data_IF_606192289270
#
_entry.id   IF_606192289270
#
_cell.length_a   1.000
_cell.length_b   1.000
_cell.length_c   1.000
_cell.angle_alpha   90.00
_cell.angle_beta   90.00
_cell.angle_gamma   90.00
#
_symmetry.space_group_name_H-M   'P 1'
#
loop_
_entity.id
_entity.type
_entity.pdbx_description
1 polymer ?
#
# COMPACT_ATOMS: atom_id res chain seq x y z
N UNK A 1 -39.92 41.04 8.37
CA UNK A 1 -39.31 40.18 7.91
C UNK A 1 -37.74 40.71 7.85
N UNK A 2 -37.36 39.77 9.08
CA UNK A 2 -35.80 39.77 9.70
C UNK A 2 -34.86 38.57 10.54
N UNK A 3 -35.68 37.87 10.43
CA UNK A 3 -35.60 36.29 10.61
C UNK A 3 -34.80 35.33 9.85
N UNK A 4 -34.70 35.44 8.63
CA UNK A 4 -34.02 34.75 7.29
C UNK A 4 -32.40 35.08 7.14
N UNK A 5 -31.73 35.89 7.84
CA UNK A 5 -30.44 36.20 7.61
C UNK A 5 -29.53 35.30 8.35
N UNK A 6 -30.29 34.98 9.48
CA UNK A 6 -29.16 34.30 10.39
C UNK A 6 -28.96 32.90 10.12
N UNK A 7 -29.60 31.99 9.45
CA UNK A 7 -29.23 30.82 8.72
C UNK A 7 -28.36 30.49 8.03
N UNK A 8 -28.07 31.29 6.55
CA UNK A 8 -27.02 31.19 5.84
C UNK A 8 -26.03 31.21 6.44
N UNK A 9 -25.40 31.43 8.01
CA UNK A 9 -23.92 31.17 8.28
C UNK A 9 -23.77 29.38 8.46
N UNK A 10 -25.05 28.38 8.93
CA UNK A 10 -24.74 27.51 8.85
C UNK A 10 -24.19 26.47 8.14
N UNK A 11 -24.12 26.82 6.69
CA UNK A 11 -24.12 26.45 5.85
C UNK A 11 -22.59 26.08 5.18
N UNK A 12 -22.13 26.82 5.94
CA UNK A 12 -20.44 26.80 5.01
C UNK A 12 -19.39 25.65 6.12
N UNK A 13 -19.61 24.83 6.90
CA UNK A 13 -18.51 24.05 7.84
C UNK A 13 -18.58 22.36 7.34
N UNK A 14 -19.37 22.51 6.36
CA UNK A 14 -19.50 20.11 6.03
C UNK A 14 -18.97 20.30 4.19
N UNK A 15 -18.52 21.29 4.07
CA UNK A 15 -17.21 21.36 2.91
C UNK A 15 -15.93 20.87 3.54
N UNK A 16 -15.06 20.62 4.83
CA UNK A 16 -13.88 20.75 5.11
C UNK A 16 -14.05 18.89 5.20
N UNK A 17 -13.27 18.66 4.16
CA UNK A 17 -13.00 16.88 4.55
C UNK A 17 -13.30 16.41 3.40
N UNK A 18 -13.43 15.91 2.37
CA UNK A 18 -13.82 15.45 1.31
C UNK A 18 -12.68 14.88 0.60
N UNK A 19 -11.20 14.94 1.00
CA UNK A 19 -9.94 14.15 0.88
C UNK A 19 -10.07 13.46 1.57
N UNK A 20 -11.31 12.66 2.25
CA UNK A 20 -10.95 11.41 2.83
C UNK A 20 -10.68 10.23 1.95
N UNK A 21 -9.73 9.73 2.18
CA UNK A 21 -9.33 8.31 1.71
C UNK A 21 -8.45 8.12 0.73
N UNK A 22 -7.57 9.11 0.34
CA UNK A 22 -5.99 8.10 -0.36
C UNK A 22 -6.14 7.31 0.89
N UNK A 23 -6.70 5.99 0.73
CA UNK A 23 -5.59 4.60 1.59
C UNK A 23 -4.61 4.70 0.83
N UNK A 24 -3.86 5.90 1.03
CA UNK A 24 -2.55 5.10 1.04
C UNK A 24 -2.10 4.04 1.86
N UNK A 25 -1.75 3.08 1.04
CA UNK A 25 -1.03 2.38 2.00
C UNK A 25 -0.04 2.22 2.34
N UNK A 26 0.50 2.39 3.66
CA UNK A 26 1.24 2.49 4.94
C UNK A 26 2.51 2.24 4.10
N UNK A 27 2.77 1.38 2.89
CA UNK A 27 3.54 0.75 2.42
C UNK A 27 3.75 0.82 1.28
N UNK A 28 4.34 0.22 0.28
CA UNK A 28 4.27 0.63 -1.62
C UNK A 28 4.30 -1.42 -1.89
N UNK A 29 3.41 -1.91 -1.91
CA UNK A 29 2.64 -3.22 -2.56
C UNK A 29 4.08 -3.44 -3.96
N UNK A 30 4.24 -4.79 -4.01
CA UNK A 30 5.16 -5.68 -4.82
C UNK A 30 4.87 -4.97 -6.51
N UNK A 31 6.02 -4.76 -7.06
CA UNK A 31 6.08 -4.38 -8.42
C UNK A 31 5.84 -3.11 -8.11
N UNK A 32 5.79 -1.87 -7.42
CA UNK A 32 5.35 -0.63 -7.34
C UNK A 32 6.68 0.10 -7.33
N UNK A 33 6.81 0.95 -7.73
CA UNK A 33 7.81 2.03 -7.44
C UNK A 33 8.58 1.84 -6.43
N UNK A 34 9.66 2.21 -6.06
CA UNK A 34 9.97 2.89 -4.72
C UNK A 34 11.49 3.53 -4.97
N UNK A 35 11.66 4.00 -3.83
CA UNK A 35 12.86 5.03 -3.79
C UNK A 35 13.64 4.59 -2.43
N UNK A 36 15.17 4.35 -2.39
CA UNK A 36 15.31 4.27 -1.26
C UNK A 36 15.65 5.31 -0.30
N UNK A 37 14.61 5.12 0.44
CA UNK A 37 14.40 6.10 1.61
C UNK A 37 13.02 6.77 2.26
N UNK A 38 12.30 6.71 1.36
CA UNK A 38 11.35 7.30 1.81
C UNK A 38 9.73 6.59 1.65
N UNK A 39 9.86 5.47 0.70
CA UNK A 39 8.91 5.08 0.30
C UNK A 39 8.91 3.00 0.88
N UNK A 40 8.85 2.76 2.08
CA UNK A 40 8.93 1.58 2.64
C UNK A 40 7.66 0.65 1.93
N UNK A 41 8.78 -0.43 1.45
CA UNK A 41 8.29 -1.17 0.64
C UNK A 41 7.33 -2.24 1.74
N UNK A 42 6.08 -3.15 1.09
CA UNK A 42 5.45 -3.53 2.60
C UNK A 42 6.20 -4.66 2.66
N UNK A 43 5.75 -4.94 4.20
CA UNK A 43 6.07 -6.57 4.86
C UNK A 43 6.44 -7.55 3.98
N UNK A 44 7.91 -8.06 3.99
CA UNK A 44 8.55 -8.95 3.26
C UNK A 44 8.89 -8.82 2.06
N UNK A 45 8.84 -7.41 1.50
CA UNK A 45 9.61 -6.94 0.62
C UNK A 45 10.56 -5.64 0.68
N UNK A 46 11.21 -5.60 -0.41
CA UNK A 46 12.15 -4.54 -0.24
C UNK A 46 12.89 -3.97 -1.54
N UNK A 47 12.92 -2.71 -1.96
CA UNK A 47 13.40 -1.73 -3.00
C UNK A 47 14.78 -2.14 -3.59
N UNK A 48 14.27 -3.10 -4.42
CA UNK A 48 15.11 -3.63 -5.61
C UNK A 48 15.73 -2.33 -6.34
N UNK A 49 17.09 -2.06 -5.92
CA UNK A 49 17.63 -0.92 -7.12
C UNK A 49 17.60 -0.89 -8.33
N UNK A 50 17.00 0.06 -8.65
CA UNK A 50 16.94 0.01 -10.67
C UNK A 50 16.96 1.57 -10.95
N UNK A 51 17.28 2.24 -11.83
CA UNK A 51 17.37 3.46 -12.50
C UNK A 51 16.35 3.74 -13.46
N UNK A 52 15.72 4.58 -13.09
CA UNK A 52 15.79 5.87 -11.87
C UNK A 52 14.96 5.85 -10.86
N UNK A 53 14.08 4.16 -10.82
CA UNK A 53 13.22 4.12 -9.52
C UNK A 53 13.81 2.54 -9.84
N UNK A 54 13.59 2.45 -8.41
CA UNK A 54 13.64 0.80 -7.71
C UNK A 54 12.18 0.26 -7.77
N UNK A 55 12.12 -1.08 -7.76
CA UNK A 55 10.30 -1.75 -7.38
C UNK A 55 10.35 -2.70 -6.11
N UNK A 56 9.54 -2.64 -5.36
CA UNK A 56 9.44 -3.41 -4.49
C UNK A 56 9.28 -4.84 -5.03
N UNK A 57 10.34 -5.62 -4.55
CA UNK A 57 10.64 -7.16 -4.62
C UNK A 57 10.69 -8.12 -3.06
N UNK A 58 9.79 -9.01 -3.08
CA UNK A 58 10.17 -9.99 -2.20
C UNK A 58 11.77 -10.22 -1.45
N UNK A 59 12.17 -9.70 -0.43
CA UNK A 59 13.48 -9.63 0.58
C UNK A 59 14.16 -11.13 0.28
N UNK A 60 15.32 -10.87 -0.12
CA UNK A 60 15.92 -12.08 -0.49
C UNK A 60 16.43 -12.83 0.77
N UNK A 61 15.82 -13.63 0.86
CA UNK A 61 16.49 -14.82 2.17
C UNK A 61 15.14 -14.71 3.39
N UNK A 62 14.13 -13.83 3.31
CA UNK A 62 12.70 -13.24 4.15
C UNK A 62 11.62 -14.61 3.29
N UNK A 63 10.63 -14.86 4.31
CA UNK A 63 9.59 -15.25 3.74
C UNK A 63 8.38 -14.54 4.20
N UNK A 64 7.56 -14.03 4.10
CA UNK A 64 6.16 -14.15 4.02
C UNK A 64 5.15 -14.63 4.69
N UNK A 65 4.89 -13.90 6.08
CA UNK A 65 3.37 -15.21 6.71
C UNK A 65 2.38 -14.68 6.25
N UNK A 66 1.14 -15.34 6.01
CA UNK A 66 -0.48 -15.38 5.98
C UNK A 66 -0.17 -13.55 5.44
N UNK A 67 -0.90 -13.46 4.47
CA UNK A 67 -1.17 -11.94 4.59
C UNK A 67 -0.58 -10.94 3.80
N UNK A 68 1.40 -12.00 4.02
CA UNK A 68 2.42 -11.00 3.02
C UNK A 68 1.90 -11.14 1.64
N UNK A 69 2.88 -9.68 0.79
CA UNK A 69 2.69 -9.80 -0.36
C UNK A 69 3.52 -10.66 -1.13
N UNK A 70 3.10 -11.96 -2.02
CA UNK A 70 4.13 -12.64 -2.78
C UNK A 70 3.72 -12.14 -4.23
N UNK A 71 4.40 -13.44 -5.01
CA UNK A 71 4.56 -13.59 -6.19
C UNK A 71 5.11 -14.82 -6.56
N UNK A 72 3.84 -15.38 -7.83
CA UNK A 72 3.80 -16.49 -7.96
C UNK A 72 5.02 -16.96 -9.43
N UNK A 73 5.40 -15.42 -10.14
CA UNK A 73 6.85 -14.76 -10.82
C UNK A 73 7.87 -15.30 -10.60
N UNK A 74 8.10 -14.87 -9.68
CA UNK A 74 9.31 -14.76 -9.06
C UNK A 74 9.86 -15.96 -8.26
N UNK A 75 10.78 -16.77 -8.47
CA UNK A 75 11.32 -18.13 -8.58
C UNK A 75 11.51 -18.30 -6.43
N UNK A 76 11.42 -16.96 -6.25
CA UNK A 76 11.84 -17.10 -4.85
C UNK A 76 10.94 -17.32 -4.11
N UNK A 77 10.87 -18.21 -2.72
CA UNK A 77 10.02 -18.90 -1.97
C UNK A 77 9.60 -17.59 -1.14
N UNK A 78 8.72 -16.91 -1.52
CA UNK A 78 8.29 -15.68 -1.00
C UNK A 78 6.80 -15.60 0.03
N UNK A 79 6.84 -17.33 0.35
CA UNK A 79 5.76 -17.38 1.37
C UNK A 79 6.76 -18.47 2.21
N UNK A 80 6.82 -18.20 3.79
CA UNK A 80 7.10 -19.80 4.71
C UNK A 80 6.57 -20.56 4.63
N UNK A 81 7.17 -21.38 4.86
CA UNK A 81 7.11 -23.33 4.95
C UNK A 81 5.44 -23.59 5.37
N UNK A 82 5.12 -23.82 4.27
CA UNK A 82 3.46 -24.30 4.64
C UNK A 82 2.73 -23.14 4.17
N UNK A 83 2.91 -22.20 3.60
CA UNK A 83 2.28 -21.14 2.77
C UNK A 83 2.40 -21.06 1.52
N UNK A 84 1.63 -20.75 0.52
CA UNK A 84 1.15 -20.42 -0.83
C UNK A 84 0.97 -19.45 -1.26
N UNK A 85 1.89 -19.29 -2.45
CA UNK A 85 1.32 -17.37 -2.94
C UNK A 85 -0.14 -17.73 -4.31
N UNK A 86 -0.80 -16.87 -3.25
CA UNK A 86 -2.49 -16.87 -4.15
C UNK A 86 -1.75 -15.95 -5.40
N UNK A 87 -2.19 -16.52 -6.76
CA UNK A 87 -2.09 -15.55 -7.34
C UNK A 87 -3.26 -15.15 -7.71
N UNK A 88 -4.03 -15.13 -7.42
CA UNK A 88 -5.15 -14.12 -7.77
C UNK A 88 -5.25 -13.09 -6.51
N UNK A 89 -5.02 -13.38 -5.83
CA UNK A 89 -5.06 -12.06 -4.19
C UNK A 89 -3.09 -11.81 -4.09
N UNK A 90 -2.45 -12.02 -4.57
CA UNK A 90 -1.05 -11.80 -4.17
C UNK A 90 -0.03 -11.67 -3.33
N UNK A 91 -1.21 -12.48 -2.32
CA UNK A 91 -0.16 -12.61 -0.95
C UNK A 91 -0.07 -14.35 -0.18
N UNK A 92 0.12 -14.33 0.69
CA UNK A 92 0.67 -15.90 0.88
C UNK A 92 -0.73 -16.16 2.13
N UNK A 93 -1.34 -17.63 2.05
CA UNK A 93 -2.51 -18.08 2.57
C UNK A 93 -1.47 -19.96 2.57
#
# INVERSE_FOLDING_TARGET
>A
MRFISEILVFVSIASVSLASALIQPRCTGIYQPCTNGSDACCEGLSCAAGVPLGECLPTPGVCGVAGTQCSSVLPTDSCCSGLTCSGYVGTCQ
#
